data_IF_933538704338
#
_entry.id   IF_933538704338
#
_cell.length_a   1.000
_cell.length_b   1.000
_cell.length_c   1.000
_cell.angle_alpha   90.00
_cell.angle_beta   90.00
_cell.angle_gamma   90.00
#
_symmetry.space_group_name_H-M   'P 1'
#
loop_
_entity.id
_entity.type
_entity.pdbx_description
1 polymer ?
#
# COMPACT_ATOMS: atom_id res chain seq x y z
N UNK A 1 8.54 13.12 8.66
CA UNK A 1 7.44 12.30 8.40
C UNK A 1 7.93 10.85 7.36
N UNK A 2 7.46 10.22 8.15
CA UNK A 2 8.21 9.11 7.68
C UNK A 2 7.19 8.77 6.55
N UNK A 3 7.54 7.92 5.63
CA UNK A 3 7.10 7.93 4.51
C UNK A 3 6.80 6.38 4.21
N UNK A 4 5.29 5.79 4.43
CA UNK A 4 5.60 4.25 4.49
C UNK A 4 4.75 3.81 3.05
N UNK A 5 5.55 2.54 2.86
CA UNK A 5 5.50 2.02 1.62
C UNK A 5 4.99 0.56 1.95
N UNK A 6 3.92 0.49 0.49
CA UNK A 6 3.04 -1.15 0.53
C UNK A 6 4.57 -1.69 -0.60
N UNK A 7 4.15 -2.69 -0.83
CA UNK A 7 4.78 -3.93 -1.06
C UNK A 7 3.98 -4.12 -2.55
N UNK A 8 3.74 -3.00 -3.61
CA UNK A 8 3.40 -3.31 -4.83
C UNK A 8 3.91 -4.18 -5.58
N UNK A 9 5.17 -4.78 -4.86
CA UNK A 9 5.71 -5.65 -6.58
C UNK A 9 5.82 -6.81 -7.04
N UNK A 10 5.81 -7.36 -8.19
CA UNK A 10 5.51 -8.99 -8.33
C UNK A 10 4.01 -8.92 -9.13
N UNK A 11 4.06 -10.73 -9.49
CA UNK A 11 2.87 -11.10 -10.20
C UNK A 11 1.04 -10.85 -9.44
N UNK A 12 0.56 -10.33 -10.06
CA UNK A 12 -0.80 -9.90 -9.64
C UNK A 12 -0.95 -11.10 -8.47
N UNK A 13 -0.63 -12.52 -8.30
CA UNK A 13 -1.12 -13.26 -7.43
C UNK A 13 -0.25 -13.21 -6.25
N UNK A 14 0.77 -12.42 -5.75
CA UNK A 14 1.75 -11.94 -4.80
C UNK A 14 0.89 -10.36 -4.69
N UNK A 15 0.59 -10.08 -5.49
CA UNK A 15 -0.22 -8.73 -5.46
C UNK A 15 -1.60 -8.90 -4.60
N UNK A 16 -1.60 -9.26 -5.30
CA UNK A 16 -3.38 -10.02 -4.35
C UNK A 16 -3.66 -10.08 -2.63
N UNK A 17 -2.18 -10.95 -2.64
CA UNK A 17 -1.49 -11.71 -1.63
C UNK A 17 -1.51 -10.54 -0.59
N UNK A 18 -0.31 -9.65 -0.79
CA UNK A 18 -0.02 -8.36 -0.27
C UNK A 18 -1.40 -7.60 0.22
N UNK A 19 -2.20 -6.97 -0.27
CA UNK A 19 -3.41 -6.21 -0.46
C UNK A 19 -4.61 -6.87 0.68
N UNK A 20 -4.65 -8.05 0.99
CA UNK A 20 -5.65 -8.95 1.66
C UNK A 20 -4.20 -8.57 3.20
N UNK A 21 -3.24 -9.24 2.91
CA UNK A 21 -2.31 -9.03 4.57
C UNK A 21 -2.19 -7.57 4.75
N UNK A 22 -2.04 -6.71 3.83
CA UNK A 22 -2.08 -5.02 4.28
C UNK A 22 -3.64 -4.97 5.12
N UNK A 23 -4.49 -5.05 4.33
CA UNK A 23 -6.02 -4.76 4.80
C UNK A 23 -5.99 -5.46 6.14
N UNK A 24 -5.83 -6.94 6.44
CA UNK A 24 -5.89 -7.54 7.63
C UNK A 24 -5.21 -6.57 8.65
N UNK A 25 -3.84 -6.17 8.84
CA UNK A 25 -3.26 -5.56 9.22
C UNK A 25 -3.75 -4.46 10.08
N UNK A 26 -4.57 -3.38 8.58
CA UNK A 26 -4.85 -2.09 8.83
C UNK A 26 -6.28 -2.44 9.15
N UNK A 27 -7.28 -3.65 9.60
CA UNK A 27 -8.01 -3.73 10.22
C UNK A 27 -8.29 -4.28 11.62
N UNK A 28 -6.56 -4.41 12.05
CA UNK A 28 -6.26 -4.53 13.00
C UNK A 28 -5.66 -3.77 14.12
N UNK A 29 -5.89 -2.35 13.33
CA UNK A 29 -4.94 -1.51 14.18
C UNK A 29 -5.66 -0.41 15.22
N UNK A 30 -5.28 -0.25 16.29
CA UNK A 30 -5.47 0.71 17.41
C UNK A 30 -6.54 2.02 17.42
N UNK A 31 -5.36 2.39 16.43
CA UNK A 31 -6.25 3.56 15.96
C UNK A 31 -7.79 3.85 15.79
N UNK A 32 -8.41 2.75 14.87
CA UNK A 32 -9.66 2.47 14.69
C UNK A 32 -10.68 1.64 15.91
N UNK A 33 -10.14 1.34 16.50
CA UNK A 33 -10.77 0.89 17.63
C UNK A 33 -12.05 1.98 18.21
N UNK A 34 -12.08 2.96 18.42
CA UNK A 34 -12.94 4.26 17.93
C UNK A 34 -13.70 4.48 16.59
N UNK A 35 -13.42 3.13 15.72
CA UNK A 35 -14.38 3.97 14.50
C UNK A 35 -13.48 3.91 13.61
N UNK A 36 -13.86 3.85 12.31
CA UNK A 36 -13.16 3.78 11.02
C UNK A 36 -13.38 4.94 10.20
N UNK A 37 -12.30 5.33 9.80
CA UNK A 37 -12.87 7.25 9.37
C UNK A 37 -12.98 6.92 7.96
N UNK A 38 -14.39 6.30 7.97
CA UNK A 38 -15.11 6.57 6.44
C UNK A 38 -14.97 7.51 5.62
N UNK A 39 -15.17 8.66 6.07
CA UNK A 39 -15.25 9.81 5.19
C UNK A 39 -13.38 10.89 4.66
N UNK A 40 -12.73 9.95 5.37
CA UNK A 40 -11.07 10.00 4.49
C UNK A 40 -10.34 9.08 3.76
N UNK A 41 -10.98 7.57 4.49
CA UNK A 41 -10.59 6.54 3.75
C UNK A 41 -11.56 5.41 2.75
N UNK A 42 -12.87 5.73 2.79
CA UNK A 42 -14.01 4.94 2.76
C UNK A 42 -14.26 4.16 3.07
N UNK A 43 -15.11 3.50 2.87
CA UNK A 43 -15.82 2.35 3.78
C UNK A 43 -14.88 1.14 3.60
N UNK A 44 -14.87 0.18 4.94
CA UNK A 44 -14.47 -1.08 4.22
C UNK A 44 -14.91 -1.74 3.53
N UNK A 45 -16.19 -1.49 3.15
CA UNK A 45 -17.01 -2.66 2.14
C UNK A 45 -16.06 -2.10 0.58
N UNK A 46 -15.47 -0.64 0.67
CA UNK A 46 -15.15 0.03 -0.50
C UNK A 46 -14.26 -0.32 -1.10
N UNK A 47 -13.16 -0.80 0.14
CA UNK A 47 -11.93 -1.30 0.14
C UNK A 47 -11.69 -2.57 -0.57
N UNK A 48 -12.89 -3.54 0.08
CA UNK A 48 -13.31 -4.98 -0.38
C UNK A 48 -13.87 -5.01 -1.48
N UNK A 49 -14.52 -4.16 -2.07
CA UNK A 49 -15.04 -4.31 -3.79
C UNK A 49 -14.28 -3.63 -4.67
N UNK A 50 -12.93 -3.09 -4.11
CA UNK A 50 -12.14 -2.69 -5.19
C UNK A 50 -10.70 -4.14 -5.19
N UNK A 51 -11.07 -4.48 -3.97
CA UNK A 51 -10.41 -6.15 -4.56
C UNK A 51 -10.85 -7.07 -4.69
N UNK A 52 -12.15 -6.99 -4.69
CA UNK A 52 -12.87 -7.75 -5.72
C UNK A 52 -12.82 -7.66 -6.78
N UNK A 53 -13.03 -6.98 -7.11
CA UNK A 53 -13.36 -6.59 -8.90
C UNK A 53 -11.66 -6.39 -9.37
N UNK A 54 -10.56 -6.04 -8.97
CA UNK A 54 -9.17 -7.04 -9.16
C UNK A 54 -8.91 -7.92 -8.93
N UNK A 55 -9.65 -8.82 -7.92
CA UNK A 55 -9.61 -10.57 -8.31
C UNK A 55 -10.00 -10.62 -9.49
N UNK A 56 -11.46 -10.45 -9.73
CA UNK A 56 -12.39 -10.99 -11.16
C UNK A 56 -11.49 -10.72 -12.64
N UNK A 57 -10.90 -9.22 -12.07
CA UNK A 57 -9.93 -9.45 -13.19
C UNK A 57 -9.32 -10.13 -13.78
N UNK A 58 -8.13 -9.94 -12.53
CA UNK A 58 -7.31 -10.80 -12.49
C UNK A 58 -7.32 -12.61 -12.88
N UNK A 59 -8.71 -12.84 -12.54
CA UNK A 59 -9.10 -14.43 -13.37
C UNK A 59 -9.74 -14.31 -14.98
N UNK A 60 -10.04 -13.47 -15.12
CA UNK A 60 -10.31 -12.79 -16.43
C UNK A 60 -9.55 -12.77 -17.01
N UNK A 61 -8.53 -12.31 -16.72
CA UNK A 61 -7.08 -11.91 -17.20
C UNK A 61 -6.87 -13.13 -17.76
N UNK A 62 -6.37 -14.25 -17.68
CA UNK A 62 -6.10 -15.63 -17.66
C UNK A 62 -6.24 -15.95 -18.76
N UNK A 63 -7.46 -15.39 -19.41
CA UNK A 63 -7.95 -15.97 -20.84
C UNK A 63 -6.82 -15.73 -21.79
N UNK A 64 -6.41 -14.28 -21.56
CA UNK A 64 -5.99 -13.35 -22.26
C UNK A 64 -6.65 -12.63 -23.19
N UNK A 65 -8.08 -12.09 -23.07
CA UNK A 65 -8.61 -11.06 -22.85
C UNK A 65 -7.98 -9.46 -23.16
N UNK A 66 -7.51 -8.62 -24.13
CA UNK A 66 -6.85 -7.68 -23.92
C UNK A 66 -7.96 -6.59 -23.17
N UNK A 67 -9.09 -7.01 -23.08
CA UNK A 67 -10.06 -5.93 -22.19
C UNK A 67 -9.77 -5.83 -21.42
N UNK A 68 -9.86 -7.08 -20.65
CA UNK A 68 -9.65 -7.73 -18.84
C UNK A 68 -8.04 -7.53 -18.61
N UNK A 69 -7.45 -7.60 -19.76
CA UNK A 69 -5.72 -6.89 -18.93
C UNK A 69 -5.61 -5.58 -18.61
N UNK A 70 -6.46 -5.25 -19.61
CA UNK A 70 -6.70 -3.38 -19.47
C UNK A 70 -7.53 -3.46 -18.24
N UNK A 71 -8.80 -3.48 -18.09
CA UNK A 71 -9.20 -3.72 -16.57
C UNK A 71 -8.53 -4.00 -15.30
N UNK A 72 -7.94 -4.84 -15.39
CA UNK A 72 -6.83 -5.18 -14.49
C UNK A 72 -5.81 -4.35 -13.89
N UNK A 73 -5.01 -3.83 -14.94
CA UNK A 73 -4.36 -2.32 -14.67
C UNK A 73 -4.96 -1.66 -14.10
N UNK A 74 -6.27 -1.26 -14.98
CA UNK A 74 -6.55 -0.12 -13.96
C UNK A 74 -7.45 -0.47 -12.60
N UNK A 75 -7.53 -1.54 -12.45
CA UNK A 75 -7.78 -2.08 -10.58
C UNK A 75 -7.08 -2.21 -10.08
N UNK A 76 -5.48 -2.03 -10.21
CA UNK A 76 -4.01 -2.34 -9.73
C UNK A 76 -4.03 -0.78 -8.90
N UNK A 77 -3.98 0.32 -9.96
CA UNK A 77 -3.69 1.24 -10.04
C UNK A 77 -4.75 2.27 -8.93
N UNK A 78 -6.39 1.62 -9.36
CA UNK A 78 -7.24 2.29 -8.28
C UNK A 78 -6.93 1.75 -6.89
N UNK A 79 -6.45 0.62 -6.53
CA UNK A 79 -6.04 -0.51 -5.51
C UNK A 79 -4.95 0.59 -4.84
N UNK A 80 -3.98 0.60 -5.52
CA UNK A 80 -2.49 1.46 -5.53
C UNK A 80 -2.85 3.23 -4.58
N UNK A 81 -3.63 3.81 -5.45
CA UNK A 81 -4.24 4.66 -4.78
C UNK A 81 -4.50 5.09 -3.80
N UNK A 82 -5.50 3.99 -3.62
CA UNK A 82 -6.43 3.86 -2.25
C UNK A 82 -5.73 3.39 -1.20
N UNK A 83 -4.43 2.99 -1.26
CA UNK A 83 -3.55 2.02 -0.26
C UNK A 83 -2.81 3.49 0.20
N UNK A 84 -2.47 4.07 -1.30
CA UNK A 84 -1.85 5.18 -0.55
C UNK A 84 -1.72 6.45 0.02
N UNK A 85 -3.40 6.45 0.06
CA UNK A 85 -4.08 7.65 0.92
C UNK A 85 -4.11 6.93 2.16
N UNK A 86 -4.30 5.72 2.13
CA UNK A 86 -4.33 4.85 3.75
C UNK A 86 -3.13 4.94 4.58
N UNK A 87 -2.07 4.79 3.87
CA UNK A 87 -0.28 4.80 4.25
C UNK A 87 -0.09 6.66 4.72
N UNK A 88 -0.58 7.50 3.86
CA UNK A 88 -0.32 8.79 4.60
C UNK A 88 -1.68 9.16 5.64
N UNK A 89 -2.45 8.72 5.81
CA UNK A 89 -3.34 9.08 7.08
C UNK A 89 -2.84 7.85 7.85
N UNK A 90 -1.78 7.23 7.89
CA UNK A 90 -1.48 6.49 9.05
C UNK A 90 -0.11 6.94 9.54
N UNK A 91 0.77 7.87 8.40
CA UNK A 91 2.24 8.34 8.85
C UNK A 91 1.59 9.70 9.49
N UNK A 92 0.21 10.46 9.92
CA UNK A 92 0.12 11.13 10.46
C UNK A 92 -0.67 11.16 11.74
N UNK A 93 -1.82 9.95 12.18
CA UNK A 93 -2.61 9.89 12.98
C UNK A 93 -1.97 8.37 13.60
N UNK A 94 -1.02 7.55 12.84
CA UNK A 94 -1.03 6.33 13.78
C UNK A 94 -0.05 6.73 15.36
N UNK A 95 -0.33 6.28 16.34
CA UNK A 95 0.99 6.09 17.24
C UNK A 95 1.77 4.85 16.92
N UNK A 96 2.96 4.76 17.64
CA UNK A 96 4.01 3.51 17.55
C UNK A 96 3.29 2.64 17.40
N UNK A 97 2.53 2.29 18.50
CA UNK A 97 1.87 0.59 17.91
C UNK A 97 2.02 0.14 17.12
N UNK A 98 0.80 1.22 16.36
CA UNK A 98 0.04 0.64 15.09
C UNK A 98 1.07 0.83 14.31
N UNK A 99 1.75 1.56 14.18
CA UNK A 99 3.20 1.45 13.31
C UNK A 99 3.52 0.43 13.26
N UNK A 100 4.43 -0.20 14.42
CA UNK A 100 4.70 -1.59 14.72
C UNK A 100 4.02 -2.67 14.23
N UNK A 101 2.82 -2.23 14.62
CA UNK A 101 1.91 -3.78 13.99
C UNK A 101 2.06 -3.72 12.51
N UNK A 102 2.00 -2.40 11.87
CA UNK A 102 2.10 -2.14 10.61
C UNK A 102 3.00 -3.12 9.64
N UNK A 103 4.25 -2.52 10.10
CA UNK A 103 5.68 -2.83 9.72
C UNK A 103 5.64 -4.75 9.77
N UNK A 104 5.23 -4.68 10.71
CA UNK A 104 5.20 -6.34 11.25
C UNK A 104 4.50 -7.11 10.30
N UNK A 105 3.17 -6.70 9.64
CA UNK A 105 2.75 -7.31 8.37
C UNK A 105 3.62 -7.67 7.10
N UNK A 106 4.96 -7.62 7.22
CA UNK A 106 5.70 -7.63 6.08
C UNK A 106 5.45 -7.13 4.86
N UNK A 107 4.30 -6.30 4.40
CA UNK A 107 3.80 -5.81 3.19
C UNK A 107 3.80 -4.00 3.25
N UNK A 108 4.53 -3.69 4.16
CA UNK A 108 4.57 -2.16 4.51
C UNK A 108 5.90 -1.84 5.22
N UNK A 109 6.86 -0.68 4.65
CA UNK A 109 7.60 -0.69 4.88
C UNK A 109 8.12 0.87 5.03
N UNK A 110 9.34 1.13 5.88
CA UNK A 110 9.64 3.14 5.94
C UNK A 110 9.96 3.42 4.68
N UNK A 111 10.12 4.06 3.90
CA UNK A 111 10.60 4.45 2.75
C UNK A 111 12.09 5.59 3.80
N UNK A 112 13.69 4.57 3.50
CA UNK A 112 14.69 5.42 3.69
C UNK A 112 14.62 6.55 3.06
N UNK A 113 14.78 7.83 3.92
CA UNK A 113 15.12 9.16 3.27
C UNK A 113 16.52 8.44 2.54
N UNK A 114 16.66 8.76 0.87
CA UNK A 114 17.68 8.77 0.24
C UNK A 114 18.75 9.54 1.14
N UNK A 115 19.64 9.07 1.91
CA UNK A 115 20.71 9.87 2.67
C UNK A 115 21.51 10.63 1.34
N UNK A 116 21.32 11.42 1.05
CA UNK A 116 22.35 12.01 0.32
C UNK A 116 23.60 11.98 -0.17
N UNK A 117 23.93 11.27 -0.93
CA UNK A 117 25.76 11.36 -0.84
C UNK A 117 25.76 12.74 -1.66
N UNK A 118 26.45 13.23 -0.35
CA UNK A 118 27.59 14.17 -0.53
C UNK A 118 28.52 13.59 -1.15
N UNK A 119 28.94 13.42 -2.49
CA UNK A 119 30.14 13.35 -3.00
C UNK A 119 31.01 14.44 -2.39
N UNK A 120 31.89 14.48 -1.50
CA UNK A 120 32.54 15.27 -0.78
C UNK A 120 33.71 15.46 -1.88
N UNK A 121 33.75 16.46 -2.90
CA UNK A 121 34.91 16.47 -3.56
C UNK A 121 36.39 16.94 -2.83
N UNK A 122 37.16 15.92 -3.33
CA UNK A 122 38.80 15.65 -2.21
C UNK A 122 39.33 16.82 -2.87
N UNK A 123 39.67 17.99 -0.86
CA UNK A 123 39.96 19.31 -1.60
C UNK A 123 41.76 18.81 -1.42
N UNK A 124 42.18 18.63 -2.95
CA UNK A 124 43.64 18.96 -3.33
C UNK A 124 44.25 20.39 -2.22
N UNK A 125 45.13 19.59 -1.57
CA UNK A 125 46.10 20.44 -0.80
C UNK A 125 47.00 21.27 -2.27
N UNK A 126 47.32 22.41 -2.54
CA UNK A 126 48.45 22.71 -3.07
C UNK A 126 48.92 23.77 -1.66
#
# INVERSE_FOLDING_TARGET
MDEFRFNSNGTDAAYLANVNMFFNALFGLGIFRNGWPEEKLGSQSVLQTGTDWFRQMFEGGKTGNRLQIAARKSARQDLDLRIKRILHYLAVMADESDIVTLLNSGVVTRKSKKRARRTAKPVIAG
#
